data_IF_501488661838
#
_entry.id   IF_501488661838
#
_cell.length_a   1.000
_cell.length_b   1.000
_cell.length_c   1.000
_cell.angle_alpha   90.00
_cell.angle_beta   90.00
_cell.angle_gamma   90.00
#
_symmetry.space_group_name_H-M   'P 1'
#
loop_
_entity.id
_entity.type
_entity.pdbx_description
1 polymer ?
#
# COMPACT_ATOMS: atom_id res chain seq x y z
N UNK A 1 19.99 -10.43 -5.56
CA UNK A 1 19.52 -10.46 -7.69
C UNK A 1 17.86 -10.29 -7.28
N UNK A 2 16.88 -10.00 -6.36
CA UNK A 2 15.72 -9.32 -6.23
C UNK A 2 15.43 -8.39 -5.90
N UNK A 3 15.68 -7.35 -5.46
CA UNK A 3 15.83 -6.14 -5.81
C UNK A 3 15.69 -5.54 -7.05
N UNK A 4 15.83 -6.42 -7.78
CA UNK A 4 15.81 -5.53 -9.47
C UNK A 4 13.85 -6.10 -9.76
N UNK A 5 13.54 -7.16 -9.14
CA UNK A 5 12.70 -7.95 -9.96
C UNK A 5 11.14 -6.70 -8.91
N UNK A 6 11.54 -6.56 -8.24
CA UNK A 6 10.64 -5.67 -6.95
C UNK A 6 10.52 -4.20 -7.69
N UNK A 7 11.59 -3.63 -8.38
CA UNK A 7 12.12 -2.37 -9.44
C UNK A 7 10.59 -2.27 -10.16
N UNK A 8 11.35 -3.76 -11.16
CA UNK A 8 10.66 -3.87 -12.37
C UNK A 8 9.18 -4.25 -12.28
N UNK A 9 8.80 -4.50 -11.47
CA UNK A 9 7.02 -5.04 -11.41
C UNK A 9 6.31 -3.86 -11.07
N UNK A 10 7.28 -2.44 -9.81
CA UNK A 10 6.77 -1.45 -9.74
C UNK A 10 6.78 -0.47 -10.97
N UNK A 11 7.73 -0.45 -11.91
CA UNK A 11 7.73 0.70 -12.98
C UNK A 11 7.27 0.02 -14.50
N UNK A 12 6.53 -1.59 -14.11
CA UNK A 12 5.73 -1.84 -14.85
C UNK A 12 4.09 -1.63 -14.82
N UNK A 13 3.76 -1.45 -13.55
CA UNK A 13 2.24 -1.02 -12.77
C UNK A 13 2.45 0.37 -13.00
N UNK A 14 3.09 0.85 -12.84
CA UNK A 14 2.76 2.59 -12.75
C UNK A 14 2.64 3.18 -13.94
N UNK A 15 3.21 2.52 -15.58
CA UNK A 15 2.48 2.61 -16.66
C UNK A 15 1.26 2.06 -17.41
N UNK A 16 0.80 1.17 -16.38
CA UNK A 16 -0.47 0.36 -16.99
C UNK A 16 -1.84 1.40 -16.49
N UNK A 17 -1.31 1.94 -14.74
CA UNK A 17 -2.27 3.07 -14.60
C UNK A 17 -2.59 4.45 -15.48
N UNK A 18 -0.81 4.46 -16.26
CA UNK A 18 -1.10 5.70 -16.46
C UNK A 18 -1.12 5.72 -18.18
N UNK A 19 -1.49 4.24 -18.75
CA UNK A 19 -2.21 4.37 -20.19
C UNK A 19 -3.44 4.29 -20.33
N UNK A 20 -4.35 4.56 -19.05
CA UNK A 20 -5.81 4.48 -19.90
C UNK A 20 -6.45 5.35 -19.23
N UNK A 21 -5.82 7.06 -19.12
CA UNK A 21 -6.07 7.92 -18.05
C UNK A 21 -6.10 8.77 -18.85
N UNK A 22 -6.93 9.56 -20.07
CA UNK A 22 -7.78 10.64 -20.32
C UNK A 22 -8.50 10.70 -19.62
N UNK A 23 -8.01 11.99 -19.13
CA UNK A 23 -8.62 13.13 -18.03
C UNK A 23 -8.96 12.57 -16.45
N UNK A 24 -8.12 11.60 -16.01
CA UNK A 24 -8.25 11.40 -14.59
C UNK A 24 -7.80 12.04 -13.53
N UNK A 25 -7.42 12.67 -12.91
CA UNK A 25 -6.95 12.94 -11.42
C UNK A 25 -6.38 12.07 -11.07
N UNK A 26 -4.79 11.49 -11.11
CA UNK A 26 -4.15 11.15 -10.50
C UNK A 26 -3.38 11.62 -9.60
N UNK A 27 -2.75 10.96 -8.13
CA UNK A 27 -2.21 11.28 -6.70
C UNK A 27 -0.89 9.65 -7.11
N UNK A 28 -0.06 10.71 -6.52
CA UNK A 28 1.04 10.24 -6.09
C UNK A 28 1.44 10.75 -4.51
N UNK A 29 2.04 9.39 -3.58
CA UNK A 29 2.96 10.00 -2.42
C UNK A 29 3.71 9.16 -2.12
N UNK A 30 3.89 9.18 -0.85
CA UNK A 30 5.21 8.59 0.51
C UNK A 30 4.21 8.77 1.62
N UNK A 31 4.32 7.25 1.94
CA UNK A 31 4.14 6.56 3.66
C UNK A 31 4.66 6.30 4.48
N UNK A 32 4.64 6.25 5.64
CA UNK A 32 4.75 5.37 6.95
C UNK A 32 3.53 4.32 7.12
N UNK A 33 4.21 3.46 7.54
CA UNK A 33 3.18 2.00 7.79
C UNK A 33 3.80 1.86 9.08
N UNK A 34 2.43 0.95 10.17
CA UNK A 34 3.14 0.20 11.07
C UNK A 34 2.01 -0.84 10.75
N UNK A 35 1.94 -2.16 11.70
CA UNK A 35 0.89 -2.92 11.89
C UNK A 35 0.60 -2.87 13.28
N UNK A 36 -0.54 -3.70 13.59
CA UNK A 36 -0.97 -4.00 15.18
C UNK A 36 -1.03 -5.19 15.18
N UNK A 37 -0.16 -6.03 16.12
CA UNK A 37 0.14 -6.99 16.49
C UNK A 37 0.35 -6.66 17.93
N UNK A 38 -0.77 -8.13 18.55
CA UNK A 38 -1.02 -8.12 20.22
C UNK A 38 -1.02 -7.04 20.68
N UNK A 39 -1.94 -6.23 20.31
CA UNK A 39 -2.40 -4.72 20.66
C UNK A 39 -1.08 -3.92 20.27
N UNK A 40 -0.08 -4.24 20.15
CA UNK A 40 1.07 -2.79 19.65
C UNK A 40 1.10 -2.77 18.69
N UNK A 41 1.63 -1.24 18.33
CA UNK A 41 2.25 -1.05 17.09
C UNK A 41 3.38 -1.12 16.69
N UNK A 42 3.58 -2.12 15.47
CA UNK A 42 4.92 -2.70 14.90
C UNK A 42 5.04 -2.84 13.73
N UNK A 43 6.44 -3.39 13.24
CA UNK A 43 6.81 -3.39 11.97
C UNK A 43 6.59 -2.18 11.13
N UNK A 44 6.97 -1.36 11.61
CA UNK A 44 7.68 0.08 10.29
C UNK A 44 7.83 0.01 9.18
N UNK A 45 7.35 0.61 8.49
CA UNK A 45 7.29 0.86 7.05
C UNK A 45 7.34 2.13 6.37
N UNK A 46 8.39 2.11 5.40
CA UNK A 46 7.84 3.22 4.33
C UNK A 46 7.50 2.90 3.16
N UNK A 47 7.15 3.75 2.45
CA UNK A 47 6.44 3.36 1.33
C UNK A 47 5.95 4.53 -0.05
N UNK A 48 6.07 4.29 -0.99
CA UNK A 48 5.05 4.87 -1.85
C UNK A 48 3.66 4.30 -2.61
N UNK A 49 3.16 5.24 -2.90
CA UNK A 49 1.51 4.91 -3.36
C UNK A 49 0.99 5.86 -4.83
N UNK A 50 0.36 5.18 -5.47
CA UNK A 50 -0.35 6.29 -6.33
C UNK A 50 -1.98 5.99 -6.39
N UNK A 51 -2.93 7.41 -6.52
CA UNK A 51 -4.23 6.76 -6.86
C UNK A 51 -4.73 7.22 -8.00
N UNK A 52 -5.58 6.67 -8.84
CA UNK A 52 -6.43 7.10 -9.86
C UNK A 52 -8.06 6.79 -9.69
N UNK A 53 -8.35 8.24 -10.14
CA UNK A 53 -9.76 8.09 -10.16
C UNK A 53 -10.69 7.38 -11.44
N UNK A 54 -11.23 6.55 -11.11
CA UNK A 54 -11.66 5.75 -12.60
C UNK A 54 -13.10 6.33 -13.48
N UNK A 55 -13.97 6.28 -12.38
CA UNK A 55 -15.43 6.82 -13.00
C UNK A 55 -16.32 7.87 -12.14
N UNK A 56 -17.10 8.65 -11.72
CA UNK A 56 -18.20 8.96 -10.33
C UNK A 56 -17.24 8.55 -9.40
N UNK A 57 -17.68 7.92 -8.21
CA UNK A 57 -17.01 8.14 -7.24
C UNK A 57 -15.97 7.34 -6.67
N UNK A 58 -15.34 6.18 -7.59
CA UNK A 58 -14.62 4.76 -7.94
C UNK A 58 -12.86 5.42 -8.25
N UNK A 59 -12.30 5.01 -7.19
CA UNK A 59 -11.03 4.92 -7.19
C UNK A 59 -10.67 3.89 -7.17
N UNK A 60 -9.07 3.59 -7.74
CA UNK A 60 -7.94 2.50 -7.61
C UNK A 60 -6.59 3.20 -6.91
N UNK A 61 -6.81 2.18 -6.04
CA UNK A 61 -5.13 2.78 -5.70
C UNK A 61 -4.51 1.60 -5.60
N UNK A 62 -2.60 1.89 -5.63
CA UNK A 62 -1.70 0.79 -5.18
C UNK A 62 -0.86 1.61 -4.04
N UNK A 63 -0.61 0.88 -3.56
CA UNK A 63 0.62 1.02 -2.78
C UNK A 63 1.76 -0.46 -2.30
N UNK A 64 3.44 0.47 -2.44
CA UNK A 64 4.00 -0.87 -1.81
C UNK A 64 4.77 0.02 -0.64
N UNK A 65 4.95 -0.82 0.44
CA UNK A 65 5.72 -0.49 1.65
C UNK A 65 6.91 -1.86 1.93
N UNK A 66 8.35 -1.27 2.44
CA UNK A 66 9.21 -1.57 2.97
C UNK A 66 9.39 -1.96 4.43
N UNK A 67 9.43 -3.20 4.94
CA UNK A 67 9.81 -2.95 6.29
C UNK A 67 11.44 -2.13 6.79
N UNK A 68 11.27 -1.40 7.78
CA UNK A 68 12.66 -1.04 7.76
C UNK A 68 13.19 -1.54 8.99
N UNK A 69 12.83 -2.24 9.79
CA UNK A 69 13.23 -3.17 10.18
C UNK A 69 13.61 -4.48 10.69
N UNK A 70 13.06 -5.25 9.38
CA UNK A 70 12.59 -6.61 9.16
C UNK A 70 14.25 -7.09 8.81
N UNK A 71 14.38 -8.10 9.63
CA UNK A 71 13.74 -9.47 10.23
C UNK A 71 14.15 -8.87 11.94
N UNK A 72 14.38 -7.78 12.41
CA UNK A 72 14.58 -7.42 13.84
C UNK A 72 15.12 -8.07 15.25
N UNK A 73 15.32 -9.36 14.42
CA UNK A 73 16.13 -10.24 15.14
C UNK A 73 17.88 -10.39 15.55
N UNK A 74 18.34 -10.02 16.15
CA UNK A 74 20.27 -10.58 15.98
C UNK A 74 20.82 -11.86 15.23
N UNK A 75 21.50 -11.54 14.33
CA UNK A 75 22.39 -12.95 13.40
C UNK A 75 21.36 -12.95 12.87
N UNK A 76 20.00 -12.54 12.33
CA UNK A 76 18.79 -12.68 11.19
C UNK A 76 19.54 -11.56 9.89
N UNK A 77 19.31 -11.89 8.52
CA UNK A 77 19.34 -10.63 7.94
C UNK A 77 18.18 -11.44 6.44
N UNK A 78 17.58 -10.38 6.25
CA UNK A 78 16.73 -10.49 4.96
C UNK A 78 15.70 -9.13 4.70
N UNK A 79 14.53 -9.28 3.96
CA UNK A 79 14.17 -8.38 3.88
C UNK A 79 12.60 -8.83 3.65
N UNK A 80 11.88 -7.81 3.71
CA UNK A 80 9.98 -7.99 4.07
C UNK A 80 9.48 -6.16 3.07
N UNK A 81 8.37 -7.30 2.24
CA UNK A 81 7.78 -5.96 1.43
C UNK A 81 6.40 -6.59 1.72
N UNK A 82 5.42 -5.02 1.53
CA UNK A 82 3.79 -5.52 1.18
C UNK A 82 3.68 -4.65 -0.24
N UNK A 83 2.75 -5.15 -1.23
CA UNK A 83 2.44 -4.32 -1.61
C UNK A 83 0.85 -4.69 -1.71
N UNK A 84 0.10 -3.16 -1.61
CA UNK A 84 -1.40 -3.01 -2.01
C UNK A 84 -2.27 -2.82 -3.30
N UNK A 85 -3.60 -3.27 -3.61
CA UNK A 85 -4.05 -2.69 -4.69
C UNK A 85 -5.82 -2.95 -4.37
N UNK A 86 -6.22 -1.69 -4.50
CA UNK A 86 -7.62 -1.52 -3.64
C UNK A 86 -8.42 -0.86 -4.85
N UNK A 87 -9.72 -1.28 -4.89
CA UNK A 87 -10.85 -0.26 -5.70
C UNK A 87 -11.86 0.22 -4.29
N UNK A 88 -11.75 1.39 -4.39
CA UNK A 88 -12.13 2.68 -3.23
C UNK A 88 -13.46 3.41 -3.87
N UNK A 89 -14.27 3.13 -3.04
CA UNK A 89 -15.99 4.07 -3.33
C UNK A 89 -15.24 5.43 -2.02
N UNK A 90 -15.28 6.73 -2.98
CA UNK A 90 -15.15 7.77 -2.35
C UNK A 90 -16.33 9.28 -2.60
N UNK A 91 -16.78 8.86 -1.53
CA UNK A 91 -18.14 10.13 -1.55
C UNK A 91 -17.93 11.19 -1.91
N UNK A 92 -19.07 11.60 -2.54
CA UNK A 92 -18.95 13.29 -3.15
C UNK A 92 -19.46 14.34 -2.17
N UNK A 93 -19.10 16.00 -1.88
CA UNK A 93 -19.34 16.53 -1.46
C UNK A 93 -18.97 16.55 0.28
N UNK A 94 -19.64 16.67 0.97
CA UNK A 94 -19.44 16.53 2.76
C UNK A 94 -18.24 15.86 3.50
N UNK A 95 -18.36 14.63 2.32
CA UNK A 95 -17.58 13.44 2.98
C UNK A 95 -16.41 12.77 2.10
N UNK A 96 -16.12 13.73 1.33
CA UNK A 96 -15.13 13.43 0.44
C UNK A 96 -13.93 12.85 0.88
N UNK A 97 -13.53 13.67 1.97
CA UNK A 97 -12.32 12.89 2.89
C UNK A 97 -12.47 11.31 3.33
N UNK A 98 -13.22 11.05 3.14
CA UNK A 98 -13.51 9.93 3.39
C UNK A 98 -13.70 8.70 2.17
N UNK A 99 -12.64 7.15 2.42
CA UNK A 99 -13.28 6.46 1.56
C UNK A 99 -13.33 4.86 2.00
N UNK A 100 -14.06 4.32 1.50
CA UNK A 100 -14.08 2.85 1.51
C UNK A 100 -13.66 1.93 0.55
N UNK A 101 -12.77 0.84 0.84
CA UNK A 101 -12.45 -0.07 -0.64
C UNK A 101 -12.26 -1.94 -0.18
N UNK A 102 -12.46 -2.37 -1.25
CA UNK A 102 -11.62 -3.36 -1.08
C UNK A 102 -10.71 -3.87 -2.04
N UNK A 103 -10.05 -4.54 -2.14
CA UNK A 103 -8.52 -5.42 -2.55
C UNK A 103 -7.98 -6.13 -2.32
N UNK A 104 -6.99 -6.50 -2.61
CA UNK A 104 -5.65 -7.94 -1.90
C UNK A 104 -4.46 -6.88 -1.71
N UNK A 105 -3.53 -7.57 -1.03
CA UNK A 105 -2.04 -7.47 -0.49
C UNK A 105 -1.54 -8.79 -0.57
N UNK A 106 -0.11 -8.30 -1.47
CA UNK A 106 0.75 -9.16 -1.42
C UNK A 106 1.54 -9.05 -0.65
N UNK A 107 2.34 -10.24 0.59
CA UNK A 107 3.21 -9.69 1.52
C UNK A 107 4.21 -10.91 0.96
N UNK A 108 5.55 -10.54 1.13
CA UNK A 108 6.49 -11.17 0.85
C UNK A 108 7.32 -10.83 1.85
N UNK A 109 8.34 -11.95 2.15
CA UNK A 109 9.42 -11.76 3.38
C UNK A 109 10.61 -13.19 3.05
N UNK A 110 11.96 -13.05 3.25
CA UNK A 110 12.99 -13.23 3.51
C UNK A 110 13.82 -13.50 4.18
N UNK A 111 14.34 -14.63 4.68
CA UNK A 111 15.01 -14.50 6.17
C UNK A 111 15.98 -15.25 6.03
N UNK A 112 17.27 -14.98 6.40
CA UNK A 112 18.80 -15.22 6.09
C UNK A 112 19.23 -15.49 7.81
N UNK A 113 19.68 -17.04 8.09
CA UNK A 113 20.97 -16.70 9.06
C UNK A 113 22.00 -17.94 8.92
N UNK A 114 23.21 -17.48 8.54
CA UNK A 114 24.28 -17.83 8.23
C UNK A 114 24.74 -19.21 8.94
N UNK A 115 24.91 -18.90 10.16
CA UNK A 115 25.23 -19.40 11.59
C UNK A 115 24.62 -20.81 11.56
N UNK A 116 23.22 -20.42 11.59
CA UNK A 116 21.75 -21.52 11.65
C UNK A 116 22.22 -22.12 10.04
N UNK A 117 22.48 -22.00 9.32
CA UNK A 117 22.25 -22.21 7.68
C UNK A 117 20.69 -22.03 7.08
N UNK A 118 19.99 -21.19 7.66
CA UNK A 118 19.32 -20.81 7.84
C UNK A 118 18.45 -20.36 6.15
N UNK A 119 18.19 -20.24 4.99
CA UNK A 119 17.82 -19.63 4.05
C UNK A 119 16.31 -19.63 3.73
N UNK A 120 15.46 -18.92 3.92
CA UNK A 120 13.77 -19.29 3.69
C UNK A 120 13.16 -17.69 3.15
N UNK A 121 12.22 -17.86 2.17
CA UNK A 121 11.71 -16.37 2.14
C UNK A 121 10.01 -17.28 1.34
N UNK A 122 9.17 -16.39 1.61
CA UNK A 122 7.79 -16.67 1.09
C UNK A 122 6.87 -15.36 0.77
N UNK A 123 5.83 -15.73 -0.12
CA UNK A 123 4.81 -15.04 -0.17
C UNK A 123 3.69 -15.21 -0.04
N UNK A 124 2.80 -14.16 0.36
CA UNK A 124 1.60 -14.75 1.04
C UNK A 124 0.56 -13.30 0.08
N UNK A 125 -0.10 -14.34 -0.74
CA UNK A 125 -1.52 -13.28 -1.52
C UNK A 125 -2.67 -13.41 -0.59
N UNK A 126 -3.38 -11.94 -0.25
CA UNK A 126 -4.71 -12.26 0.48
C UNK A 126 -5.68 -11.01 0.41
N UNK A 127 -6.63 -10.91 0.87
CA UNK A 127 -7.78 -9.84 1.00
C UNK A 127 -7.55 -8.92 1.81
N UNK A 128 -8.00 -7.86 1.46
CA UNK A 128 -8.26 -6.44 2.29
C UNK A 128 -9.49 -5.54 1.96
N UNK A 129 -9.95 -5.06 3.16
CA UNK A 129 -10.83 -3.75 3.67
C UNK A 129 -9.89 -2.55 3.87
N UNK A 130 -10.17 -1.65 2.85
CA UNK A 130 -9.74 -0.17 3.50
C UNK A 130 -10.56 0.58 3.76
N UNK A 131 -10.17 1.55 4.78
CA UNK A 131 -10.59 2.79 5.37
C UNK A 131 -9.78 3.90 5.00
N UNK A 132 -10.03 4.73 4.16
CA UNK A 132 -9.22 6.01 4.38
C UNK A 132 -9.81 7.37 4.67
N UNK A 133 -8.91 7.75 4.94
CA UNK A 133 -9.32 9.39 5.20
C UNK A 133 -8.08 10.38 4.35
N UNK A 134 -8.36 11.33 4.64
CA UNK A 134 -7.60 12.22 3.14
C UNK A 134 -7.94 13.73 3.27
N UNK A 135 -7.22 14.70 4.41
CA UNK A 135 -7.46 16.50 4.15
C UNK A 135 -8.22 16.73 2.96
N UNK A 136 -9.02 17.34 2.62
CA UNK A 136 -9.40 18.51 1.74
C UNK A 136 -8.32 19.31 1.01
N UNK A 137 -6.84 19.17 0.95
CA UNK A 137 -6.25 20.38 1.15
C UNK A 137 -5.99 20.31 -0.62
N UNK A 138 -5.84 21.71 -1.09
CA UNK A 138 -5.74 21.72 -2.84
C UNK A 138 -4.01 21.04 -3.49
N UNK A 139 -3.27 21.17 -3.06
CA UNK A 139 -2.07 20.62 -3.43
C UNK A 139 -1.44 19.38 -2.75
N UNK A 140 -0.91 19.63 -1.28
CA UNK A 140 -0.82 18.21 -0.75
C UNK A 140 -1.71 17.75 0.13
N UNK A 141 -2.01 16.41 0.11
CA UNK A 141 -3.03 16.18 0.77
C UNK A 141 -2.38 15.16 2.05
N UNK A 142 -2.61 14.97 3.17
CA UNK A 142 -2.33 14.12 4.14
C UNK A 142 -3.54 13.16 4.21
N UNK A 143 -3.07 11.88 4.29
CA UNK A 143 -4.08 10.99 4.57
C UNK A 143 -3.62 9.61 5.61
N UNK A 144 -4.77 8.89 5.99
CA UNK A 144 -4.04 7.82 6.86
C UNK A 144 -5.38 6.47 5.86
N UNK A 145 -4.83 5.40 5.91
CA UNK A 145 -5.48 4.26 5.28
C UNK A 145 -5.68 2.88 6.31
N UNK A 146 -6.56 2.86 6.76
CA UNK A 146 -6.31 1.69 7.73
C UNK A 146 -6.57 0.57 7.35
N UNK A 147 -5.69 -0.64 6.53
CA UNK A 147 -6.16 -1.69 6.06
C UNK A 147 -6.39 -2.86 7.23
N UNK A 148 -7.41 -3.85 6.60
CA UNK A 148 -7.98 -5.08 7.45
C UNK A 148 -7.92 -5.92 6.48
N UNK A 149 -6.54 -6.93 7.36
CA UNK A 149 -6.41 -7.84 5.99
C UNK A 149 -6.67 -9.27 6.30
N UNK A 150 -6.87 -10.52 5.60
CA UNK A 150 -7.42 -11.47 6.47
C UNK A 150 -8.60 -11.78 6.26
N UNK A 151 -10.06 -11.16 6.17
CA UNK A 151 -11.24 -10.26 6.54
C UNK A 151 -11.52 -12.32 5.75
N UNK A 152 -11.38 -12.30 4.96
CA UNK A 152 -12.15 -13.40 4.41
C UNK A 152 -11.76 -15.11 4.69
N UNK A 153 -10.26 -15.30 5.60
CA UNK A 153 -10.07 -16.84 5.86
C UNK A 153 -10.26 -16.76 7.10
N UNK A 154 -11.17 -17.72 8.04
CA UNK A 154 -11.65 -17.86 8.87
C UNK A 154 -10.50 -18.22 9.99
N UNK A 155 -9.51 -18.97 9.39
CA UNK A 155 -9.29 -19.64 10.43
C UNK A 155 -7.65 -18.61 10.88
N UNK A 156 -7.27 -17.46 10.33
CA UNK A 156 -6.23 -16.09 10.52
C UNK A 156 -6.86 -15.18 11.16
N UNK A 157 -6.53 -14.72 12.18
CA UNK A 157 -6.52 -13.21 13.05
C UNK A 157 -6.25 -12.03 11.50
N UNK A 158 -7.38 -11.61 11.99
CA UNK A 158 -7.10 -10.54 11.22
C UNK A 158 -6.38 -9.41 10.99
N UNK A 159 -5.25 -9.53 10.10
CA UNK A 159 -4.42 -8.67 10.07
C UNK A 159 -4.78 -6.90 10.21
N UNK A 160 -4.22 -5.85 11.01
CA UNK A 160 -4.70 -4.46 10.97
C UNK A 160 -3.32 -3.58 10.29
N UNK A 161 -3.65 -2.79 9.45
CA UNK A 161 -2.39 -2.17 8.76
C UNK A 161 -2.64 -0.56 8.82
N UNK A 162 -2.09 0.28 9.53
CA UNK A 162 -2.12 1.89 9.23
C UNK A 162 -1.04 2.38 8.41
N UNK A 163 -1.67 3.05 7.30
CA UNK A 163 -0.56 3.98 6.46
C UNK A 163 -0.92 5.25 6.59
N UNK A 164 -0.13 5.89 6.92
CA UNK A 164 -0.32 7.68 7.11
C UNK A 164 0.80 8.53 6.29
N UNK A 165 0.60 9.01 5.74
CA UNK A 165 1.38 9.88 4.62
C UNK A 165 0.44 11.37 3.94
N UNK A 166 1.36 11.74 2.51
CA UNK A 166 1.31 13.00 1.92
C UNK A 166 0.57 12.22 0.87
N UNK A 167 -0.06 12.96 -0.01
CA UNK A 167 0.16 12.76 -1.62
C UNK A 167 0.06 14.45 -2.20
N UNK A 168 0.46 14.39 -3.29
CA UNK A 168 0.31 15.32 -4.39
C UNK A 168 -0.40 14.73 -5.63
N UNK A 169 -1.36 16.01 -5.82
CA UNK A 169 -2.15 15.79 -7.04
C UNK A 169 -1.33 15.93 -8.52
N UNK A 170 -1.10 15.09 -9.50
CA UNK A 170 -0.60 15.06 -10.77
C UNK A 170 -1.30 16.01 -11.48
N UNK A 171 -0.85 16.51 -12.21
CA UNK A 171 -1.32 17.87 -13.29
C UNK A 171 -1.94 17.40 -14.39
N UNK A 172 -3.46 17.36 -14.62
CA UNK A 172 -4.22 17.25 -15.52
C UNK A 172 -3.15 17.86 -16.98
N UNK A 173 -3.16 16.56 -18.12
CA UNK A 173 -2.88 17.49 -19.33
C UNK A 173 -3.72 17.84 -19.82
N UNK A 174 -4.16 19.17 -19.86
CA UNK A 174 -5.41 19.53 -20.51
C UNK A 174 -5.01 19.34 -22.23
N UNK A 175 -6.24 18.09 -23.13
CA UNK A 175 -6.29 18.35 -24.14
C UNK A 175 -6.37 19.57 -24.54
N UNK A 176 -5.76 20.29 -25.43
CA UNK A 176 -5.66 21.31 -26.32
C UNK A 176 -6.19 20.69 -27.84
#
# INVERSE_FOLDING_TARGET
MTYRLAVTLLLGLVPLVACTATAQTGRVGAHYGVNLSNGHWEDERLGAQASVHVIGPLETAGALSIFTNWPGATGFTGSAWQAYWTMRVRPRGSVSFASVGYGFVLIHSSLRNTSLQLDTSGSNFTDAIVLGLEAPTPYVRPFADLYLIDILDRESAVGVNLLMGVQVRLPTRRSS
#
